data_IF_984610731681
#
_entry.id   IF_984610731681
#
_cell.length_a   1.000
_cell.length_b   1.000
_cell.length_c   1.000
_cell.angle_alpha   90.00
_cell.angle_beta   90.00
_cell.angle_gamma   90.00
#
_symmetry.space_group_name_H-M   'P 1'
#
loop_
_entity.id
_entity.type
_entity.pdbx_description
1 polymer ?
#
# COMPACT_ATOMS: atom_id res chain seq x y z
N UNK A 1 8.01 28.77 -6.49
CA UNK A 1 8.88 29.20 -6.07
C UNK A 1 9.88 28.36 -5.28
N UNK A 2 9.55 27.53 -4.36
CA UNK A 2 9.96 26.56 -3.58
C UNK A 2 11.15 25.26 -4.04
N UNK A 3 10.24 25.33 -5.62
CA UNK A 3 11.04 24.17 -6.43
C UNK A 3 12.42 24.98 -7.27
N UNK A 4 12.41 26.08 -7.57
CA UNK A 4 13.36 26.93 -8.49
C UNK A 4 14.43 27.30 -7.72
N UNK A 5 14.44 27.83 -6.10
CA UNK A 5 15.79 27.86 -5.57
C UNK A 5 16.47 26.16 -5.37
N UNK A 6 15.62 25.19 -5.43
CA UNK A 6 16.14 24.08 -4.85
C UNK A 6 17.11 23.50 -6.55
N UNK A 7 16.90 23.78 -7.78
CA UNK A 7 17.33 23.57 -8.71
C UNK A 7 18.55 23.98 -9.60
N UNK A 8 18.55 25.62 -8.53
CA UNK A 8 19.38 26.46 -8.84
C UNK A 8 20.50 26.05 -7.95
N UNK A 9 20.15 25.92 -6.45
CA UNK A 9 21.35 25.52 -5.76
C UNK A 9 21.68 23.88 -6.22
N UNK A 10 21.09 23.15 -6.58
CA UNK A 10 21.62 21.51 -6.88
C UNK A 10 22.76 21.80 -8.28
N UNK A 11 22.44 22.73 -9.38
CA UNK A 11 23.56 23.12 -9.86
C UNK A 11 24.61 23.81 -9.89
N UNK A 12 25.04 24.95 -9.06
CA UNK A 12 25.76 25.37 -8.87
C UNK A 12 26.37 24.41 -7.63
N UNK A 13 25.78 23.57 -6.96
CA UNK A 13 26.95 22.36 -5.65
C UNK A 13 27.41 21.48 -7.00
N UNK A 14 26.37 20.92 -7.83
CA UNK A 14 27.10 19.98 -9.07
C UNK A 14 28.37 21.21 -9.74
N UNK A 15 27.70 21.92 -10.06
CA UNK A 15 29.32 22.25 -10.96
C UNK A 15 30.02 22.86 -10.00
N UNK A 16 30.06 22.76 -8.60
CA UNK A 16 31.71 22.81 -7.55
C UNK A 16 32.25 21.81 -7.23
N UNK A 17 30.95 20.78 -6.70
CA UNK A 17 31.71 19.63 -6.21
C UNK A 17 31.31 18.13 -6.50
N UNK A 18 30.66 18.04 -7.82
CA UNK A 18 30.39 17.29 -8.02
C UNK A 18 29.03 16.13 -8.13
N UNK A 19 28.34 15.64 -8.91
CA UNK A 19 27.21 14.94 -8.98
C UNK A 19 26.57 13.93 -7.98
N UNK A 20 27.91 13.41 -7.29
CA UNK A 20 27.96 12.36 -6.14
C UNK A 20 27.61 13.01 -4.79
N UNK A 21 28.27 14.04 -4.49
CA UNK A 21 28.21 15.41 -3.08
C UNK A 21 26.28 15.60 -3.66
N UNK A 22 26.35 16.45 -4.20
CA UNK A 22 24.63 17.19 -4.99
C UNK A 22 23.77 16.20 -4.36
N UNK A 23 24.01 14.77 -4.88
CA UNK A 23 22.94 14.32 -5.26
C UNK A 23 22.66 13.59 -3.60
N UNK A 24 23.73 13.28 -2.75
CA UNK A 24 23.22 13.14 -1.54
C UNK A 24 22.78 13.97 0.09
N UNK A 25 23.69 15.56 -0.61
CA UNK A 25 22.79 16.99 -0.19
C UNK A 25 21.39 17.39 -0.44
N UNK A 26 20.88 16.84 -1.73
CA UNK A 26 19.64 16.46 -1.94
C UNK A 26 18.84 15.87 -1.28
N UNK A 27 19.22 14.45 -1.29
CA UNK A 27 18.49 13.54 -0.42
C UNK A 27 18.27 13.68 1.05
N UNK A 28 19.51 14.20 1.63
CA UNK A 28 19.21 14.95 3.15
C UNK A 28 18.33 16.21 3.22
N UNK A 29 17.64 17.09 2.26
CA UNK A 29 17.15 18.36 2.02
C UNK A 29 15.63 17.30 1.69
N UNK A 30 15.54 16.74 1.02
CA UNK A 30 14.22 15.76 1.01
C UNK A 30 13.70 15.11 2.01
N UNK A 31 14.48 14.38 3.00
CA UNK A 31 14.25 13.84 3.67
C UNK A 31 13.97 14.84 4.94
N UNK A 32 14.77 15.76 5.30
CA UNK A 32 14.26 16.72 6.64
C UNK A 32 13.24 17.16 6.29
N UNK A 33 13.08 17.55 4.82
CA UNK A 33 11.68 18.16 4.47
C UNK A 33 10.34 17.07 4.70
N UNK A 34 10.53 16.18 4.24
CA UNK A 34 9.34 14.97 4.89
C UNK A 34 9.40 14.76 6.28
N UNK A 35 10.11 14.52 6.84
CA UNK A 35 10.13 14.40 8.02
C UNK A 35 9.84 16.09 9.30
N UNK A 36 9.52 17.17 8.20
CA UNK A 36 9.51 18.34 9.40
C UNK A 36 7.82 18.19 8.81
N UNK A 37 7.58 18.06 7.58
CA UNK A 37 6.55 18.04 7.19
C UNK A 37 5.54 17.13 7.97
N UNK A 38 5.85 15.88 8.06
CA UNK A 38 5.47 14.60 9.39
C UNK A 38 5.18 15.15 10.56
N UNK A 39 6.47 15.61 11.25
CA UNK A 39 6.23 16.30 12.26
C UNK A 39 5.32 17.02 12.51
N UNK A 40 4.82 18.21 11.77
CA UNK A 40 4.00 19.08 11.45
C UNK A 40 2.90 18.57 11.51
N UNK A 41 2.56 17.51 10.41
CA UNK A 41 1.24 17.10 9.96
C UNK A 41 1.07 16.09 11.06
N UNK A 42 1.90 15.50 11.90
CA UNK A 42 1.24 14.84 13.53
C UNK A 42 1.05 15.50 14.46
N UNK A 43 1.60 16.40 14.89
CA UNK A 43 1.17 17.39 15.76
C UNK A 43 -0.51 18.04 15.50
N UNK A 44 -0.97 18.30 14.08
CA UNK A 44 -2.03 19.03 13.69
C UNK A 44 -2.57 18.15 13.33
N UNK A 45 -2.52 16.69 12.94
CA UNK A 45 -3.19 15.86 12.12
C UNK A 45 -4.52 15.33 13.35
N UNK A 46 -5.78 15.44 13.21
CA UNK A 46 -6.83 14.97 14.33
C UNK A 46 -6.70 13.48 14.07
N UNK A 47 -6.48 12.74 15.95
CA UNK A 47 -6.29 12.05 16.24
C UNK A 47 -7.15 10.63 15.40
N UNK A 48 -8.26 11.06 14.79
CA UNK A 48 -8.69 10.64 13.67
C UNK A 48 -8.27 9.93 12.74
N UNK A 49 -7.18 10.14 11.65
CA UNK A 49 -6.49 10.46 10.73
C UNK A 49 -5.64 9.17 10.99
N UNK A 50 -4.99 8.93 12.09
CA UNK A 50 -4.03 7.93 12.86
C UNK A 50 -4.89 6.77 13.05
N UNK A 51 -6.16 6.79 13.88
CA UNK A 51 -7.02 6.00 14.08
C UNK A 51 -7.14 4.99 12.88
N UNK A 52 -8.07 6.01 12.02
CA UNK A 52 -8.33 5.81 10.36
C UNK A 52 -7.65 4.90 9.75
N UNK A 53 -6.42 5.11 9.90
CA UNK A 53 -5.27 4.44 9.25
C UNK A 53 -4.71 3.47 9.63
N UNK A 54 -4.92 3.09 10.90
CA UNK A 54 -4.35 1.93 12.45
C UNK A 54 -5.48 1.23 11.93
N UNK A 55 -6.68 1.71 11.75
CA UNK A 55 -7.86 0.58 11.46
C UNK A 55 -7.98 0.28 9.96
N UNK A 56 -7.68 1.19 9.41
CA UNK A 56 -7.74 0.73 7.83
C UNK A 56 -6.35 -0.82 7.73
N UNK A 57 -5.49 -0.65 8.28
CA UNK A 57 -3.87 -1.02 7.95
C UNK A 57 -4.59 -2.79 8.79
N UNK A 58 -4.96 -2.26 10.54
CA UNK A 58 -5.37 -3.99 10.92
C UNK A 58 -6.56 -3.96 10.16
N UNK A 59 -7.61 -3.60 9.39
CA UNK A 59 -8.69 -4.44 8.75
C UNK A 59 -8.11 -5.09 7.51
N UNK A 60 -7.10 -4.48 6.61
CA UNK A 60 -6.34 -4.92 5.40
C UNK A 60 -5.70 -6.40 5.88
N UNK A 61 -4.92 -6.49 6.92
CA UNK A 61 -4.39 -7.55 7.32
C UNK A 61 -5.53 -9.02 7.92
N UNK A 62 -6.26 -8.37 8.64
CA UNK A 62 -7.75 -8.91 9.10
C UNK A 62 -8.20 -9.57 7.90
N UNK A 63 -8.47 -9.02 7.14
CA UNK A 63 -9.47 -9.21 5.65
C UNK A 63 -8.45 -9.85 4.85
N UNK A 64 -7.43 -9.43 4.93
CA UNK A 64 -6.67 -10.66 3.49
C UNK A 64 -6.38 -12.15 4.60
N UNK A 65 -5.85 -12.05 5.73
CA UNK A 65 -5.28 -13.21 6.34
C UNK A 65 -6.73 -14.51 6.13
N UNK A 66 -8.15 -13.91 6.89
CA UNK A 66 -9.15 -14.55 6.46
C UNK A 66 -9.53 -14.60 5.14
N UNK A 67 -8.96 -14.30 4.17
CA UNK A 67 -9.59 -14.35 3.06
C UNK A 67 -8.86 -15.48 2.25
N UNK A 68 -8.11 -15.79 2.64
CA UNK A 68 -7.16 -17.07 2.11
C UNK A 68 -7.69 -18.34 2.88
N UNK A 69 -8.24 -17.78 4.30
CA UNK A 69 -9.02 -19.23 4.95
C UNK A 69 -10.59 -19.53 4.03
N UNK A 70 -11.22 -18.08 4.43
CA UNK A 70 -12.73 -18.69 3.33
C UNK A 70 -12.81 -19.12 1.94
N UNK A 71 -11.48 -18.96 1.03
CA UNK A 71 -11.47 -19.19 -0.52
C UNK A 71 -11.05 -20.77 -0.20
N UNK A 72 -9.86 -21.19 0.51
CA UNK A 72 -10.02 -22.84 0.92
C UNK A 72 -11.16 -23.48 1.16
N UNK A 73 -12.09 -22.90 2.34
CA UNK A 73 -12.90 -23.31 2.73
C UNK A 73 -14.11 -23.76 1.45
N UNK A 74 -14.45 -22.42 1.00
CA UNK A 74 -15.17 -22.22 0.00
C UNK A 74 -14.76 -22.94 -1.05
N UNK A 75 -14.02 -23.77 -1.55
CA UNK A 75 -13.36 -24.56 -2.67
C UNK A 75 -13.79 -26.10 -1.78
N UNK A 76 -13.28 -26.19 -1.00
CA UNK A 76 -13.25 -27.52 0.18
C UNK A 76 -15.11 -28.02 0.39
N UNK A 77 -15.60 -27.01 0.54
CA UNK A 77 -16.76 -26.89 0.21
C UNK A 77 -18.01 -27.24 -1.01
N UNK A 78 -16.97 -26.89 -1.97
CA UNK A 78 -17.13 -26.85 -3.47
C UNK A 78 -17.20 -28.24 -4.00
N UNK A 79 -15.90 -28.88 -3.69
CA UNK A 79 -15.35 -29.98 -4.33
C UNK A 79 -15.77 -31.10 -2.91
N UNK A 80 -16.45 -30.93 -2.05
CA UNK A 80 -16.83 -31.87 -1.14
C UNK A 80 -17.65 -33.51 -1.92
N UNK A 81 -17.67 -33.35 -2.86
CA UNK A 81 -18.67 -34.95 -3.87
C UNK A 81 -17.11 -35.19 -4.97
N UNK A 82 -16.20 -34.67 -4.97
CA UNK A 82 -15.19 -35.01 -6.18
C UNK A 82 -13.60 -35.38 -5.42
N UNK A 83 -13.43 -36.12 -5.48
CA UNK A 83 -11.49 -36.40 -4.69
C UNK A 83 -11.12 -36.11 -6.00
N UNK A 84 -10.11 -35.17 -5.79
CA UNK A 84 -9.79 -34.72 -7.16
C UNK A 84 -8.37 -35.82 -7.45
N UNK A 85 -8.70 -36.39 -8.45
CA UNK A 85 -7.19 -36.96 -9.17
C UNK A 85 -6.91 -36.34 -9.98
N UNK A 86 -6.08 -35.12 -9.54
CA UNK A 86 -5.55 -34.18 -10.35
C UNK A 86 -4.06 -35.02 -11.11
N UNK A 87 -4.05 -35.56 -12.45
CA UNK A 87 -3.22 -35.49 -12.56
C UNK A 87 -1.71 -34.26 -12.55
N UNK A 88 -0.36 -34.68 -12.47
CA UNK A 88 0.69 -33.31 -11.77
C UNK A 88 0.61 -31.98 -12.86
N UNK A 89 -0.04 -32.62 -14.15
CA UNK A 89 0.02 -30.86 -15.06
C UNK A 89 -1.31 -30.03 -14.92
N UNK A 90 -2.44 -31.08 -14.45
CA UNK A 90 -3.84 -30.40 -13.65
C UNK A 90 -3.77 -29.49 -12.62
N UNK A 91 -2.68 -30.33 -11.44
CA UNK A 91 -2.38 -29.47 -10.29
C UNK A 91 -2.06 -28.54 -10.71
N UNK A 92 -0.93 -28.21 -11.36
CA UNK A 92 0.05 -26.85 -11.62
C UNK A 92 -0.80 -25.71 -12.22
N UNK A 93 -1.94 -26.42 -13.26
CA UNK A 93 -2.53 -24.70 -13.35
C UNK A 93 -4.17 -24.74 -12.50
N UNK A 94 -5.01 -25.57 -11.68
CA UNK A 94 -5.43 -25.34 -10.71
C UNK A 94 -4.71 -24.56 -9.50
N UNK A 95 -3.68 -24.67 -9.15
CA UNK A 95 -2.80 -23.74 -8.16
C UNK A 95 -2.28 -22.55 -8.93
N UNK A 96 -2.51 -22.05 -10.08
CA UNK A 96 -2.10 -21.16 -10.92
C UNK A 96 -3.67 -20.54 -10.40
N UNK A 97 -4.60 -20.87 -10.88
CA UNK A 97 -5.93 -19.71 -10.47
C UNK A 97 -6.03 -19.85 -9.45
N UNK A 98 -5.92 -20.60 -8.89
CA UNK A 98 -6.62 -20.51 -7.16
C UNK A 98 -5.42 -19.29 -6.69
N UNK A 99 -3.92 -19.06 -6.69
CA UNK A 99 -3.25 -18.14 -6.67
C UNK A 99 -3.74 -16.79 -7.58
N UNK A 100 -4.12 -16.63 -8.51
CA UNK A 100 -4.29 -15.80 -9.39
C UNK A 100 -5.53 -14.97 -8.80
N UNK A 101 -6.42 -15.74 -8.52
CA UNK A 101 -7.60 -15.19 -7.67
C UNK A 101 -7.86 -14.68 -6.58
N UNK A 102 -6.79 -15.24 -5.00
CA UNK A 102 -6.56 -14.87 -4.07
C UNK A 102 -6.01 -13.71 -4.37
N UNK A 103 -5.10 -13.35 -5.25
CA UNK A 103 -4.13 -12.21 -5.67
C UNK A 103 -4.47 -11.40 -6.02
N UNK A 104 -5.74 -11.25 -7.10
CA UNK A 104 -6.74 -10.64 -7.18
C UNK A 104 -7.96 -10.16 -6.44
N UNK A 105 -8.54 -11.05 -5.40
CA UNK A 105 -9.27 -11.00 -4.28
C UNK A 105 -8.77 -9.50 -3.36
N UNK A 106 -7.40 -9.73 -3.15
CA UNK A 106 -6.67 -9.33 -1.98
C UNK A 106 -6.68 -7.64 -3.08
N UNK A 107 -6.13 -7.41 -3.92
CA UNK A 107 -6.44 -5.95 -4.74
C UNK A 107 -7.32 -5.65 -4.96
N UNK A 108 -8.69 -5.97 -4.90
CA UNK A 108 -10.09 -5.59 -4.96
C UNK A 108 -10.09 -5.24 -3.39
N UNK A 109 -9.78 -5.90 -2.43
CA UNK A 109 -10.00 -5.32 -1.18
C UNK A 109 -9.10 -4.56 -1.04
N UNK A 110 -7.98 -4.30 -0.96
CA UNK A 110 -7.15 -3.05 -0.90
C UNK A 110 -7.50 -2.26 -1.51
N UNK A 111 -8.11 -1.90 -2.74
CA UNK A 111 -9.08 -0.72 -3.83
C UNK A 111 -10.25 -0.26 -2.10
N UNK A 112 -11.12 -1.18 -2.32
CA UNK A 112 -12.03 -1.17 -1.39
C UNK A 112 -11.50 -0.24 -0.03
N UNK A 113 -10.46 -0.82 0.91
CA UNK A 113 -10.33 -0.25 1.66
C UNK A 113 -9.84 1.06 1.99
N UNK A 114 -8.66 1.49 0.55
CA UNK A 114 -8.31 2.70 0.37
C UNK A 114 -9.47 3.46 0.60
N UNK A 115 -10.62 3.43 -0.75
CA UNK A 115 -11.62 3.82 -0.66
C UNK A 115 -12.32 4.30 0.30
N UNK A 116 -12.79 3.68 0.90
CA UNK A 116 -13.49 3.64 2.48
C UNK A 116 -12.68 4.73 3.60
N UNK A 117 -11.03 4.44 3.56
CA UNK A 117 -10.14 5.26 4.43
C UNK A 117 -10.33 6.90 3.98
N UNK A 118 -10.40 6.79 2.66
CA UNK A 118 -10.26 8.05 1.91
C UNK A 118 -11.77 8.89 2.24
N UNK A 119 -13.14 7.97 2.10
CA UNK A 119 -14.21 8.87 2.37
C UNK A 119 -14.30 9.23 3.89
N UNK A 120 -13.54 8.65 4.93
CA UNK A 120 -13.96 9.19 6.31
C UNK A 120 -12.52 10.22 5.98
N UNK A 121 -11.86 10.33 5.30
CA UNK A 121 -11.07 11.37 5.57
C UNK A 121 -11.49 12.91 5.13
N UNK A 122 -11.82 12.93 4.13
CA UNK A 122 -13.09 14.52 3.77
C UNK A 122 -11.75 14.67 3.05
N UNK A 123 -11.54 15.95 3.63
CA UNK A 123 -10.62 16.81 3.23
C UNK A 123 -8.86 16.32 3.06
N UNK A 124 -8.46 15.46 3.52
CA UNK A 124 -7.38 14.64 3.72
C UNK A 124 -6.95 13.29 2.81
N UNK A 125 -8.17 13.09 1.96
CA UNK A 125 -8.19 11.85 1.19
C UNK A 125 -6.49 11.41 0.36
N UNK A 126 -6.09 12.19 0.32
CA UNK A 126 -4.75 11.50 -0.46
C UNK A 126 -3.54 11.67 0.74
N UNK A 127 -3.57 12.44 1.74
CA UNK A 127 -2.53 12.48 3.06
C UNK A 127 -2.91 11.12 3.66
N UNK A 128 -4.00 10.42 4.02
CA UNK A 128 -4.67 9.19 4.52
C UNK A 128 -4.64 8.15 3.78
N UNK A 129 -4.65 8.64 2.46
CA UNK A 129 -3.87 7.01 1.56
C UNK A 129 -2.51 6.33 1.14
N UNK A 130 -1.95 7.91 1.10
CA UNK A 130 -0.66 7.78 0.95
C UNK A 130 -0.12 7.34 2.51
N UNK A 131 -0.63 7.64 3.82
CA UNK A 131 0.10 7.35 4.88
C UNK A 131 -0.31 5.79 5.03
N UNK A 132 -1.30 5.57 4.70
CA UNK A 132 -1.73 3.97 4.93
C UNK A 132 -1.10 2.92 4.38
N UNK A 133 -0.83 3.43 3.01
CA UNK A 133 0.21 2.56 2.18
C UNK A 133 1.20 2.77 2.58
N UNK A 134 1.99 3.44 3.18
CA UNK A 134 3.50 3.56 3.78
C UNK A 134 3.32 2.87 5.27
N UNK A 135 2.28 2.96 5.66
CA UNK A 135 1.99 1.74 7.20
C UNK A 135 2.40 0.76 7.07
N UNK A 136 1.02 0.64 6.44
CA UNK A 136 1.16 -1.12 5.48
C UNK A 136 2.68 -1.37 5.10
N UNK A 137 2.96 -1.06 4.42
CA UNK A 137 4.69 -1.47 3.49
C UNK A 137 5.32 -1.51 4.82
N UNK A 138 5.87 -0.51 5.67
CA UNK A 138 6.31 -0.83 7.18
C UNK A 138 5.75 -1.95 8.13
N UNK A 139 4.67 -2.22 8.08
CA UNK A 139 4.22 -3.81 8.72
C UNK A 139 4.98 -4.66 8.54
N UNK A 140 4.38 -4.57 6.75
CA UNK A 140 5.20 -5.77 6.06
C UNK A 140 6.70 -6.04 6.43
N UNK A 141 7.35 -5.01 6.37
CA UNK A 141 8.77 -4.97 6.35
C UNK A 141 9.29 -5.83 7.64
N UNK A 142 7.99 -5.04 8.59
CA UNK A 142 8.95 -5.46 10.44
C UNK A 142 8.09 -6.63 10.32
N UNK A 143 7.10 -7.15 9.99
CA UNK A 143 6.70 -8.54 10.41
C UNK A 143 7.44 -10.19 9.62
N UNK A 144 7.98 -9.35 8.46
CA UNK A 144 8.97 -10.39 7.84
C UNK A 144 10.24 -10.78 8.78
N UNK A 145 11.14 -9.09 9.06
CA UNK A 145 12.05 -9.30 9.81
C UNK A 145 11.91 -10.02 11.27
N UNK A 146 10.93 -9.46 11.81
CA UNK A 146 10.36 -10.49 12.89
C UNK A 146 10.59 -12.17 13.25
N UNK A 147 9.65 -12.65 11.59
CA UNK A 147 9.74 -13.54 11.44
C UNK A 147 11.25 -14.62 10.97
N UNK A 148 12.14 -13.71 10.09
CA UNK A 148 13.77 -14.01 10.48
C UNK A 148 14.35 -14.22 11.51
N UNK A 149 14.03 -12.83 12.08
CA UNK A 149 14.87 -13.29 13.02
C UNK A 149 14.55 -14.44 14.70
N UNK A 150 13.12 -14.59 14.29
CA UNK A 150 12.65 -15.83 15.37
C UNK A 150 12.95 -17.28 14.40
N UNK A 151 13.86 -17.45 13.33
CA UNK A 151 14.59 -18.73 12.69
C UNK A 151 13.63 -19.65 11.94
N UNK A 152 12.50 -18.60 11.90
CA UNK A 152 11.66 -19.39 11.08
C UNK A 152 12.21 -20.22 9.52
N UNK A 153 11.93 -21.33 8.88
CA UNK A 153 12.04 -21.52 7.52
C UNK A 153 11.61 -20.42 6.75
N UNK A 154 12.01 -19.43 6.53
CA UNK A 154 11.68 -18.41 5.39
C UNK A 154 12.46 -18.24 3.93
N UNK A 155 11.79 -18.66 3.01
CA UNK A 155 12.41 -19.46 2.20
C UNK A 155 12.82 -17.92 1.13
N UNK A 156 13.78 -17.79 0.45
CA UNK A 156 14.08 -16.12 -0.15
C UNK A 156 13.61 -16.08 -1.02
N UNK A 157 13.52 -17.15 -1.60
CA UNK A 157 12.10 -16.31 -2.81
C UNK A 157 10.64 -15.60 -2.54
N UNK A 158 10.51 -16.51 -0.92
CA UNK A 158 9.32 -15.80 -0.63
C UNK A 158 9.19 -14.38 -0.44
N UNK A 159 10.38 -13.47 -0.11
CA UNK A 159 10.44 -12.40 0.10
C UNK A 159 10.01 -11.25 -1.50
N UNK A 160 10.54 -11.77 -2.50
CA UNK A 160 10.39 -10.75 -3.44
C UNK A 160 8.46 -10.61 -3.92
N UNK A 161 7.94 -12.13 -3.36
CA UNK A 161 6.64 -12.28 -3.93
C UNK A 161 5.87 -11.17 -3.14
N UNK A 162 6.31 -11.59 -1.55
CA UNK A 162 5.61 -10.62 -0.52
C UNK A 162 5.84 -9.41 -1.13
N UNK A 163 6.90 -8.66 -1.12
CA UNK A 163 7.29 -6.85 -2.02
C UNK A 163 6.28 -6.85 -3.13
N UNK A 164 5.97 -7.56 -3.76
CA UNK A 164 5.64 -7.04 -5.42
C UNK A 164 4.18 -7.45 -4.67
N UNK A 165 3.31 -8.20 -4.32
CA UNK A 165 1.77 -8.42 -3.95
C UNK A 165 1.68 -6.79 -2.71
N UNK A 166 2.72 -6.79 -1.83
CA UNK A 166 2.17 -5.41 -0.83
C UNK A 166 2.77 -4.28 -1.62
N UNK A 167 3.30 -4.26 -2.54
CA UNK A 167 3.66 -2.64 -3.52
C UNK A 167 2.77 -2.65 -4.34
N UNK A 168 2.14 -3.73 -4.68
CA UNK A 168 0.79 -3.52 -5.92
C UNK A 168 -0.48 -3.19 -5.04
N UNK A 169 -1.05 -4.20 -3.44
CA UNK A 169 -1.74 -3.55 -2.53
C UNK A 169 -1.44 -2.13 -2.75
N UNK A 170 -0.70 -1.38 -2.37
CA UNK A 170 0.12 0.17 -1.66
C UNK A 170 -0.05 0.86 -2.90
N UNK A 171 -0.36 0.70 -4.36
CA UNK A 171 -0.95 1.36 -5.29
C UNK A 171 -2.35 1.54 -5.40
N UNK A 172 -2.84 -0.01 -4.74
CA UNK A 172 -4.51 0.11 -5.30
C UNK A 172 -4.93 1.10 -4.12
N UNK A 173 -4.28 0.73 -2.98
CA UNK A 173 -5.01 1.84 -2.12
C UNK A 173 -4.61 3.54 -2.17
N UNK A 174 -4.09 3.52 -2.75
CA UNK A 174 -3.64 5.17 -3.42
C UNK A 174 -4.67 5.45 -4.49
N UNK A 175 -5.01 5.05 -5.76
CA UNK A 175 -5.65 4.67 -6.52
C UNK A 175 -7.06 4.48 -6.09
N UNK A 176 -7.52 3.60 -4.94
CA UNK A 176 -8.60 3.71 -4.32
C UNK A 176 -9.38 5.50 -3.63
N UNK A 177 -8.14 5.73 -2.67
CA UNK A 177 -8.23 7.43 -2.34
C UNK A 177 -8.53 8.50 -3.75
N UNK A 178 -7.66 8.10 -5.16
CA UNK A 178 -8.19 9.32 -5.87
C UNK A 178 -9.56 9.08 -7.14
N UNK A 179 -9.73 7.83 -6.78
CA UNK A 179 -11.35 7.55 -7.36
C UNK A 179 -12.50 8.37 -6.47
N UNK A 180 -12.25 8.52 -5.23
CA UNK A 180 -13.15 8.88 -4.23
C UNK A 180 -12.94 10.96 -4.14
N UNK A 181 -11.76 10.71 -4.53
CA UNK A 181 -11.44 12.36 -4.50
C UNK A 181 -11.92 13.21 -5.67
N UNK A 182 -11.76 11.69 -7.06
CA UNK A 182 -12.65 13.06 -8.27
C UNK A 182 -14.13 13.40 -8.21
N UNK A 183 -14.79 11.58 -7.53
CA UNK A 183 -16.17 11.64 -7.77
C UNK A 183 -16.81 12.24 -6.67
N UNK A 184 -16.03 12.60 -5.74
CA UNK A 184 -16.11 14.08 -4.85
C UNK A 184 -16.76 15.32 -5.92
N UNK A 185 -15.29 15.93 -6.26
CA UNK A 185 -15.15 17.02 -7.35
C UNK A 185 -15.73 17.22 -8.08
N UNK A 186 -16.45 15.82 -9.10
CA UNK A 186 -17.05 15.88 -10.16
C UNK A 186 -18.78 16.06 -9.51
N UNK A 187 -19.13 15.71 -8.26
CA UNK A 187 -20.10 16.08 -7.76
C UNK A 187 -19.84 17.30 -6.99
N UNK A 188 -19.02 18.25 -6.70
CA UNK A 188 -19.56 19.36 -6.44
C UNK A 188 -19.41 20.36 -7.59
N UNK A 189 -19.19 20.14 -8.74
CA UNK A 189 -19.25 20.37 -10.29
C UNK A 189 -20.67 20.76 -10.50
N UNK A 190 -21.25 19.21 -10.24
CA UNK A 190 -22.43 19.07 -10.69
C UNK A 190 -23.50 19.96 -10.26
N UNK A 191 -23.09 20.42 -8.38
CA UNK A 191 -23.99 21.50 -7.82
C UNK A 191 -23.78 23.02 -8.01
N UNK A 192 -23.00 23.16 -8.36
CA UNK A 192 -22.64 24.49 -9.00
C UNK A 192 -23.25 25.01 -9.92
N UNK A 193 -23.40 23.58 -11.19
CA UNK A 193 -24.09 24.18 -12.36
C UNK A 193 -25.61 24.23 -12.44
N UNK A 194 -26.42 23.68 -11.05
CA UNK A 194 -27.30 23.45 -11.08
C UNK A 194 -28.04 24.65 -10.34
#
# INVERSE_FOLDING_TARGET
>A
MQQQILDERFSDMASRCGTGRSRRWYWSQSVKTIAGLAGRGFRTAPWLIVITTLSGALLLQFVTGNLQRVIMEFISLLNHHVTPYYDSKHLDSHLFWMYYTVFVGSLLVSLIIGSFVAMVAKRREMIATMTLSFVSLIMTVTTFWTLVARHAPVDPVLFPKIMVKQLSASFLIVIGGIIVRETRSAAAQSLSDA
#
